data_IF_453955340410
#
_entry.id   IF_453955340410
#
_cell.length_a   1.000
_cell.length_b   1.000
_cell.length_c   1.000
_cell.angle_alpha   90.00
_cell.angle_beta   90.00
_cell.angle_gamma   90.00
#
_symmetry.space_group_name_H-M   'P 1'
#
loop_
_entity.id
_entity.type
_entity.pdbx_description
1 polymer ?
#
# COMPACT_ATOMS: atom_id res chain seq x y z
N UNK A 1 14.74 8.18 22.29
CA UNK A 1 13.43 7.21 21.74
C UNK A 1 13.40 6.57 20.52
N UNK A 2 13.84 5.55 21.27
CA UNK A 2 14.22 4.07 19.98
C UNK A 2 13.03 3.90 19.37
N UNK A 3 13.04 4.52 18.08
CA UNK A 3 12.32 4.70 16.96
C UNK A 3 12.79 3.04 16.25
N UNK A 4 12.24 2.49 16.76
CA UNK A 4 11.74 0.84 16.52
C UNK A 4 10.74 0.61 15.51
N UNK A 5 11.88 0.38 13.93
CA UNK A 5 10.98 -0.17 12.54
C UNK A 5 11.42 -1.56 12.02
N UNK A 6 10.23 -1.55 11.61
CA UNK A 6 10.38 -3.26 11.28
C UNK A 6 10.85 -3.01 9.65
N UNK A 7 11.69 -3.87 9.18
CA UNK A 7 12.11 -3.91 7.55
C UNK A 7 11.14 -3.78 6.65
N UNK A 8 9.23 -4.19 7.05
CA UNK A 8 8.16 -4.34 6.34
C UNK A 8 7.89 -3.13 6.12
N UNK A 9 7.55 -2.04 7.56
CA UNK A 9 6.95 -0.81 7.18
C UNK A 9 8.18 0.30 6.09
N UNK A 10 9.68 -0.08 6.51
CA UNK A 10 10.50 0.43 5.49
C UNK A 10 10.20 0.19 4.15
N UNK A 11 10.40 -1.05 3.64
CA UNK A 11 10.07 -1.61 2.38
C UNK A 11 8.72 -0.74 1.78
N UNK A 12 7.88 -0.52 2.85
CA UNK A 12 6.21 -0.42 2.32
C UNK A 12 6.51 0.85 2.43
N UNK A 13 6.96 1.65 2.98
CA UNK A 13 7.38 3.30 2.57
C UNK A 13 8.31 3.67 1.63
N UNK A 14 9.06 2.96 1.38
CA UNK A 14 10.35 3.55 0.35
C UNK A 14 10.55 2.72 -1.22
N UNK A 15 9.33 2.28 -1.14
CA UNK A 15 9.28 1.02 -2.47
C UNK A 15 9.61 1.83 -4.14
N UNK A 16 8.60 2.81 -3.57
CA UNK A 16 9.26 3.84 -4.68
C UNK A 16 10.60 4.28 -5.18
N UNK A 17 11.40 4.16 -4.16
CA UNK A 17 12.98 4.99 -4.17
C UNK A 17 14.22 4.44 -3.67
N UNK A 18 14.44 2.99 -3.72
CA UNK A 18 15.04 2.28 -3.21
C UNK A 18 16.63 2.29 -4.15
N UNK A 19 17.41 2.41 -4.41
CA UNK A 19 18.74 1.69 -3.38
C UNK A 19 18.93 2.31 -2.28
N UNK A 20 18.98 1.97 -0.94
CA UNK A 20 19.46 2.08 0.26
C UNK A 20 20.00 0.48 1.00
N UNK A 21 20.69 1.37 2.24
CA UNK A 21 21.30 0.43 2.56
C UNK A 21 20.72 0.22 4.35
N UNK A 22 19.89 -0.74 4.25
CA UNK A 22 19.56 -1.49 5.82
C UNK A 22 20.42 -2.16 6.77
N UNK A 23 20.01 -1.95 7.69
CA UNK A 23 20.75 -2.95 9.07
C UNK A 23 19.67 -3.76 9.24
N UNK A 24 19.64 -5.06 9.94
CA UNK A 24 19.01 -5.89 10.40
C UNK A 24 19.32 -5.46 11.70
N UNK A 25 17.82 -4.97 12.34
CA UNK A 25 17.94 -4.86 13.57
C UNK A 25 17.20 -6.46 14.37
N UNK A 26 16.73 -7.46 13.45
CA UNK A 26 15.75 -7.99 13.73
C UNK A 26 14.87 -8.86 12.80
N UNK A 27 14.83 -10.10 12.66
CA UNK A 27 13.58 -10.62 11.61
C UNK A 27 13.97 -12.23 10.72
N UNK A 28 12.73 -12.37 10.61
CA UNK A 28 13.10 -14.22 9.86
C UNK A 28 12.83 -13.60 8.24
N UNK A 29 13.82 -14.10 7.59
CA UNK A 29 13.71 -14.21 5.73
C UNK A 29 12.56 -15.37 5.27
N UNK A 30 11.83 -14.71 4.71
CA UNK A 30 10.92 -15.23 3.64
C UNK A 30 11.28 -16.23 2.57
N UNK A 31 11.49 -18.01 3.00
CA UNK A 31 11.92 -18.69 2.01
C UNK A 31 12.98 -19.25 2.63
N UNK A 32 13.05 -20.19 2.78
CA UNK A 32 14.23 -21.55 3.22
C UNK A 32 14.71 -20.91 5.03
N UNK A 33 14.20 -21.61 5.98
CA UNK A 33 14.54 -21.37 7.07
C UNK A 33 16.33 -20.74 8.04
N UNK A 34 16.23 -19.48 7.19
CA UNK A 34 17.49 -19.12 7.48
C UNK A 34 17.24 -17.62 8.51
N UNK A 35 17.59 -17.53 9.81
CA UNK A 35 17.41 -16.41 10.33
C UNK A 35 18.51 -15.13 10.17
N UNK A 36 17.87 -14.06 9.09
CA UNK A 36 19.30 -13.49 9.17
C UNK A 36 20.26 -12.66 10.54
N UNK A 37 21.40 -12.94 10.75
CA UNK A 37 21.88 -12.39 11.54
C UNK A 37 21.89 -10.78 12.29
N UNK A 38 21.54 -10.56 13.29
CA UNK A 38 21.27 -8.93 13.66
C UNK A 38 22.66 -8.48 13.65
N UNK A 39 22.30 -7.38 12.95
CA UNK A 39 23.45 -6.72 12.15
C UNK A 39 23.78 -7.08 10.48
N UNK A 40 23.39 -7.49 9.75
CA UNK A 40 23.43 -7.93 8.23
C UNK A 40 23.03 -6.78 8.10
N UNK A 41 23.75 -6.59 7.17
CA UNK A 41 23.84 -5.06 6.29
C UNK A 41 23.26 -5.66 4.91
N UNK A 42 22.15 -5.37 4.37
CA UNK A 42 21.53 -5.69 2.99
C UNK A 42 21.36 -4.64 2.12
N UNK A 43 21.82 -4.21 0.96
CA UNK A 43 21.75 -3.39 -0.32
C UNK A 43 20.38 -3.64 -0.65
N UNK A 44 19.22 -3.01 -0.59
CA UNK A 44 18.00 -3.12 -1.16
C UNK A 44 18.19 -2.62 -2.35
N UNK A 45 17.41 -3.13 -3.45
CA UNK A 45 17.60 -3.09 -5.34
C UNK A 45 16.88 -2.32 -5.69
N UNK A 46 15.48 -3.54 -5.34
CA UNK A 46 13.98 -3.42 -5.54
C UNK A 46 12.87 -3.96 -5.04
N UNK A 47 11.67 -3.51 -4.87
CA UNK A 47 10.55 -4.65 -4.74
C UNK A 47 9.34 -4.90 -6.05
N UNK A 48 9.04 -6.19 -5.64
CA UNK A 48 8.36 -6.48 -6.65
C UNK A 48 6.87 -7.13 -6.37
N UNK A 49 5.79 -7.70 -7.30
CA UNK A 49 4.75 -7.73 -6.66
C UNK A 49 4.51 -9.71 -6.78
N UNK A 50 5.45 -10.53 -5.98
CA UNK A 50 5.19 -11.85 -6.05
C UNK A 50 3.86 -12.42 -6.19
N UNK A 51 2.82 -12.04 -5.70
CA UNK A 51 1.38 -12.75 -6.50
C UNK A 51 0.13 -11.86 -5.79
N UNK A 52 -1.00 -11.80 -6.21
CA UNK A 52 -2.25 -11.32 -5.22
C UNK A 52 -3.14 -11.92 -5.58
N UNK A 53 -4.18 -12.01 -4.71
CA UNK A 53 -4.66 -12.70 -3.77
C UNK A 53 -6.22 -12.30 -4.63
N UNK A 54 -7.32 -12.82 -4.90
CA UNK A 54 -8.57 -12.16 -5.12
C UNK A 54 -9.15 -13.43 -4.22
N UNK A 55 -10.06 -13.07 -3.50
CA UNK A 55 -10.94 -14.03 -2.90
C UNK A 55 -12.66 -14.08 -2.70
N UNK A 56 -13.60 -14.50 -3.16
CA UNK A 56 -14.99 -14.61 -3.16
C UNK A 56 -15.63 -16.03 -2.61
N UNK A 57 -17.18 -15.60 -2.44
CA UNK A 57 -17.77 -16.13 -1.74
C UNK A 57 -19.07 -16.58 -3.01
N UNK A 58 -19.31 -18.22 -3.33
CA UNK A 58 -20.31 -18.02 -4.59
C UNK A 58 -21.63 -18.03 -3.77
N UNK A 59 -22.68 -17.43 -4.41
CA UNK A 59 -23.91 -17.22 -4.12
C UNK A 59 -24.81 -18.72 -3.34
N UNK A 60 -24.79 -18.59 -2.38
CA UNK A 60 -25.35 -19.74 -1.74
C UNK A 60 -24.38 -21.27 -1.80
N UNK A 61 -23.57 -21.07 -1.09
CA UNK A 61 -22.51 -21.86 -0.90
C UNK A 61 -21.20 -21.07 0.24
N UNK A 62 -21.07 -21.73 1.29
CA UNK A 62 -19.70 -21.28 2.32
C UNK A 62 -18.52 -21.38 1.84
N UNK A 63 -18.77 -22.23 0.56
CA UNK A 63 -16.99 -21.82 0.24
C UNK A 63 -16.64 -20.88 -0.34
N UNK A 64 -15.50 -19.96 0.33
CA UNK A 64 -14.82 -19.57 -0.14
C UNK A 64 -13.55 -19.61 -1.07
N UNK A 65 -13.69 -19.14 -2.55
CA UNK A 65 -12.40 -19.46 -3.31
C UNK A 65 -11.26 -18.36 -3.56
N UNK A 66 -10.62 -18.63 -3.91
CA UNK A 66 -8.92 -17.98 -4.18
C UNK A 66 -8.62 -18.22 -5.51
N UNK A 67 -8.57 -17.10 -6.10
CA UNK A 67 -7.85 -16.66 -7.68
C UNK A 67 -6.73 -16.10 -7.01
N UNK A 68 -4.99 -16.70 -7.83
CA UNK A 68 -3.84 -16.05 -7.60
C UNK A 68 -4.29 -15.46 -9.12
N UNK A 69 -3.74 -14.05 -8.91
CA UNK A 69 -3.43 -13.30 -10.17
C UNK A 69 -2.32 -12.61 -10.66
N UNK A 70 -1.85 -12.21 -11.86
CA UNK A 70 -0.35 -11.05 -11.96
C UNK A 70 -0.90 -9.61 -11.80
N UNK A 71 0.10 -8.96 -11.60
CA UNK A 71 -0.18 -7.58 -11.30
C UNK A 71 -0.89 -7.22 -12.69
N UNK A 72 -0.02 -7.31 -13.74
CA UNK A 72 0.17 -6.80 -15.37
C UNK A 72 -1.68 -7.49 -15.72
N UNK A 73 -2.59 -7.84 -15.18
CA UNK A 73 -3.66 -8.52 -15.58
C UNK A 73 -4.75 -7.23 -15.86
N UNK A 74 -5.45 -6.91 -17.21
CA UNK A 74 -6.01 -6.01 -17.72
C UNK A 74 -7.48 -5.25 -17.25
N UNK A 75 -8.15 -6.37 -15.81
CA UNK A 75 -9.02 -6.48 -15.69
C UNK A 75 -9.61 -5.83 -14.54
N UNK A 76 -10.67 -4.58 -14.95
CA UNK A 76 -11.00 -3.39 -14.37
C UNK A 76 -11.87 -3.86 -13.13
N UNK A 77 -11.77 -3.09 -12.06
CA UNK A 77 -12.41 -3.29 -10.76
C UNK A 77 -13.20 -1.89 -10.28
N UNK A 78 -14.45 -1.95 -9.66
CA UNK A 78 -15.14 -0.80 -9.11
C UNK A 78 -14.83 -1.17 -7.65
N UNK A 79 -14.00 0.33 -6.71
CA UNK A 79 -13.51 -0.20 -5.72
C UNK A 79 -14.67 0.18 -4.53
N UNK A 80 -15.14 -0.79 -3.85
CA UNK A 80 -16.17 -0.56 -2.50
C UNK A 80 -15.49 -0.21 -1.25
N UNK A 81 -16.56 0.87 -0.49
CA UNK A 81 -15.86 1.14 0.47
C UNK A 81 -16.09 0.42 1.92
N UNK A 82 -15.20 -0.11 2.95
CA UNK A 82 -15.41 -0.77 3.64
C UNK A 82 -16.31 -0.35 4.84
N UNK A 83 -16.04 0.92 5.18
CA UNK A 83 -17.25 1.31 6.07
C UNK A 83 -18.49 1.75 5.41
N UNK A 84 -19.45 2.34 6.57
CA UNK A 84 -20.76 2.19 6.31
C UNK A 84 -20.72 3.45 5.74
N UNK A 85 -21.76 4.27 4.30
CA UNK A 85 -21.55 5.78 4.08
C UNK A 85 -21.74 6.46 5.29
N UNK A 86 -20.76 7.24 5.26
CA UNK A 86 -20.72 8.60 5.99
C UNK A 86 -19.96 8.29 6.78
N UNK A 87 -18.62 7.35 7.13
CA UNK A 87 -18.10 7.21 8.14
C UNK A 87 -16.89 8.45 8.19
N UNK A 88 -16.88 8.87 8.97
CA UNK A 88 -15.97 10.15 9.27
C UNK A 88 -14.33 9.68 9.83
N UNK A 89 -13.29 9.74 9.22
CA UNK A 89 -11.95 10.04 9.40
C UNK A 89 -11.45 11.05 9.58
N UNK A 90 -10.89 11.22 11.36
CA UNK A 90 -10.41 12.73 11.62
C UNK A 90 -9.32 12.87 11.11
N UNK A 91 -8.62 12.33 11.14
CA UNK A 91 -7.03 12.50 11.13
C UNK A 91 -6.46 11.99 9.39
N UNK A 92 -5.64 12.08 8.99
CA UNK A 92 -5.12 11.12 8.05
C UNK A 92 -4.23 10.46 8.62
N UNK A 93 -4.04 9.87 9.92
CA UNK A 93 -3.71 9.05 10.37
C UNK A 93 -4.78 7.68 10.30
N UNK A 94 -5.99 7.83 10.29
CA UNK A 94 -7.25 7.18 10.22
C UNK A 94 -7.14 6.76 8.92
N UNK A 95 -6.98 7.53 8.21
CA UNK A 95 -6.73 7.53 6.50
C UNK A 95 -5.81 6.50 6.32
N UNK A 96 -4.76 6.38 6.92
CA UNK A 96 -3.69 5.01 6.88
C UNK A 96 -4.18 4.19 7.17
N UNK A 97 -4.91 3.85 7.96
CA UNK A 97 -4.90 2.73 8.92
C UNK A 97 -6.22 1.82 7.79
N UNK A 98 -7.21 2.81 7.43
CA UNK A 98 -7.85 1.78 6.62
C UNK A 98 -8.02 2.12 5.33
N UNK A 99 -7.09 3.47 4.44
CA UNK A 99 -6.68 3.35 3.29
C UNK A 99 -7.95 3.48 1.96
N UNK A 100 -8.97 4.19 2.56
CA UNK A 100 -10.05 4.45 1.65
C UNK A 100 -8.96 5.43 0.20
N UNK A 101 -9.59 4.84 -0.89
CA UNK A 101 -9.06 5.04 -2.06
C UNK A 101 -8.62 6.72 -2.26
N UNK A 102 -10.58 7.53 -1.89
CA UNK A 102 -10.53 8.80 -2.48
C UNK A 102 -11.65 9.28 -1.18
N UNK A 103 -11.16 10.44 -0.86
CA UNK A 103 -12.10 11.33 0.29
C UNK A 103 -11.76 12.47 0.09
N UNK A 104 -13.05 12.99 0.53
CA UNK A 104 -13.44 14.56 0.67
C UNK A 104 -13.10 14.72 2.01
N UNK A 105 -12.59 15.69 2.35
CA UNK A 105 -11.82 17.02 3.49
C UNK A 105 -13.42 17.95 3.86
N UNK A 106 -13.73 17.44 4.85
CA UNK A 106 -14.89 18.13 5.55
C UNK A 106 -14.53 19.47 6.58
N UNK A 107 -13.23 19.11 7.09
CA UNK A 107 -13.08 20.45 7.84
C UNK A 107 -11.96 21.49 7.20
N UNK A 108 -11.43 22.81 6.84
CA UNK A 108 -10.37 23.53 6.59
C UNK A 108 -9.29 23.12 7.57
N UNK A 109 -8.52 22.70 6.74
CA UNK A 109 -7.01 22.76 7.85
C UNK A 109 -5.55 23.50 7.21
N UNK A 110 -4.44 23.85 8.17
CA UNK A 110 -3.68 24.51 7.62
C UNK A 110 -3.04 24.16 8.28
N UNK A 111 -1.56 24.36 7.80
CA UNK A 111 -0.44 23.67 8.20
C UNK A 111 0.54 24.80 9.54
N UNK A 112 1.03 24.29 10.30
CA UNK A 112 1.50 24.82 11.65
C UNK A 112 2.27 26.03 10.71
N UNK A 113 3.18 26.52 9.61
CA UNK A 113 3.63 27.20 9.29
C UNK A 113 3.10 27.94 8.01
N UNK A 114 1.95 27.61 8.02
CA UNK A 114 0.75 28.66 7.09
C UNK A 114 1.23 28.16 5.73
N UNK A 115 1.96 27.43 5.70
CA UNK A 115 2.20 27.90 4.03
C UNK A 115 1.28 27.08 3.26
N UNK A 116 0.53 26.43 3.41
CA UNK A 116 -0.42 25.23 3.48
C UNK A 116 -1.81 25.15 3.76
N UNK A 117 -3.13 25.26 2.81
CA UNK A 117 -4.38 25.08 3.35
C UNK A 117 -5.07 24.37 2.41
N UNK A 118 -5.34 23.43 3.10
CA UNK A 118 -6.52 22.11 2.58
C UNK A 118 -7.76 22.93 2.72
N UNK A 119 -8.30 22.96 1.71
CA UNK A 119 -9.46 23.62 1.87
C UNK A 119 -10.90 22.86 1.90
N UNK A 120 -12.33 23.24 2.74
CA UNK A 120 -13.70 22.11 2.77
C UNK A 120 -13.57 21.93 1.33
N UNK A 121 -14.19 20.72 1.69
CA UNK A 121 -14.70 19.77 0.49
C UNK A 121 -14.03 19.91 -1.28
N UNK A 122 -13.04 19.91 -0.49
CA UNK A 122 -11.36 19.11 -1.34
C UNK A 122 -11.51 17.61 -1.52
N UNK A 123 -11.44 17.36 -2.67
CA UNK A 123 -11.66 15.38 -2.93
C UNK A 123 -10.19 15.19 -3.35
N UNK A 124 -9.51 14.30 -2.71
CA UNK A 124 -7.79 13.72 -2.02
C UNK A 124 -7.85 12.26 -2.64
N UNK A 125 -7.67 12.30 -3.80
CA UNK A 125 -7.21 10.63 -4.22
C UNK A 125 -5.83 10.35 -3.56
N UNK A 126 -5.82 9.65 -1.87
CA UNK A 126 -4.34 9.12 -1.65
C UNK A 126 -3.55 8.65 -2.62
N UNK A 127 -2.62 8.19 -2.72
CA UNK A 127 -1.45 8.02 -3.41
C UNK A 127 -0.33 6.80 -2.56
N UNK A 128 0.45 7.48 -1.47
CA UNK A 128 1.01 6.83 -1.03
C UNK A 128 1.85 7.18 0.19
N UNK A 129 2.47 6.86 0.97
CA UNK A 129 3.39 7.35 2.50
C UNK A 129 4.44 7.49 1.71
N UNK A 130 5.03 8.82 2.29
CA UNK A 130 6.17 9.26 1.79
C UNK A 130 6.88 9.80 3.11
N UNK A 131 8.23 9.91 3.19
CA UNK A 131 8.88 10.31 4.56
C UNK A 131 9.30 11.81 4.04
N UNK A 132 9.53 12.68 5.25
CA UNK A 132 9.23 14.21 4.83
C UNK A 132 10.81 14.30 5.54
N UNK A 133 11.14 15.11 5.69
CA UNK A 133 12.10 16.15 6.62
C UNK A 133 12.12 15.17 7.98
N UNK A 134 13.15 15.15 8.84
CA UNK A 134 12.81 14.81 10.53
C UNK A 134 12.31 13.80 10.62
N UNK A 135 12.52 12.53 9.60
CA UNK A 135 11.97 11.24 9.22
C UNK A 135 10.44 11.50 9.48
N UNK A 136 9.20 12.30 9.28
CA UNK A 136 8.09 12.78 9.88
C UNK A 136 7.25 12.02 8.43
N UNK A 137 6.48 10.81 8.66
CA UNK A 137 5.75 10.05 7.98
C UNK A 137 4.90 11.04 7.43
N UNK A 138 4.13 11.38 6.16
CA UNK A 138 3.47 12.30 5.78
C UNK A 138 2.07 11.34 4.20
N UNK A 139 1.13 11.67 4.26
CA UNK A 139 0.34 10.85 3.16
C UNK A 139 0.36 11.92 2.12
N UNK A 140 1.06 11.35 1.18
CA UNK A 140 1.10 12.06 -0.58
C UNK A 140 -0.27 11.77 -1.46
N UNK A 141 -1.12 12.66 -1.62
CA UNK A 141 -2.13 12.53 -2.00
C UNK A 141 -2.33 13.64 -3.77
N UNK A 142 -3.28 13.40 -4.27
CA UNK A 142 -3.39 13.99 -5.35
C UNK A 142 -5.11 14.73 -5.03
N UNK A 143 -5.05 16.12 -5.43
CA UNK A 143 -6.00 17.03 -5.10
C UNK A 143 -6.79 16.81 -6.74
N UNK A 144 -7.92 16.22 -6.77
CA UNK A 144 -8.78 15.68 -8.07
C UNK A 144 -8.84 17.14 -8.69
N UNK A 145 -9.36 18.07 -7.95
CA UNK A 145 -9.33 19.13 -8.83
C UNK A 145 -8.41 20.15 -9.67
N UNK A 146 -7.36 20.45 -8.58
CA UNK A 146 -6.66 21.09 -9.47
C UNK A 146 -5.56 20.33 -9.95
N UNK A 147 -5.61 18.85 -10.22
CA UNK A 147 -4.41 17.02 -10.72
C UNK A 147 -3.55 17.93 -9.78
N UNK A 148 -3.17 18.45 -8.92
CA UNK A 148 -1.75 18.96 -7.64
C UNK A 148 -1.72 17.80 -6.74
N UNK A 149 0.03 17.36 -6.51
CA UNK A 149 0.13 16.47 -5.27
C UNK A 149 0.51 17.56 -4.62
N UNK A 150 -0.37 16.63 -3.50
CA UNK A 150 0.18 17.91 -1.99
C UNK A 150 0.28 16.59 -0.47
N UNK A 151 1.33 16.99 0.29
CA UNK A 151 1.83 15.98 1.29
C UNK A 151 0.84 16.35 2.69
N UNK A 152 0.71 15.34 3.27
CA UNK A 152 -0.50 15.87 4.32
C UNK A 152 0.09 15.09 5.52
N UNK A 153 0.76 16.08 6.78
CA UNK A 153 0.90 15.26 8.36
C UNK A 153 -0.01 14.51 8.83
N UNK A 154 0.69 13.38 9.48
CA UNK A 154 -0.28 12.29 10.22
C UNK A 154 -1.68 12.93 11.26
N UNK A 155 -1.26 14.41 11.61
CA UNK A 155 -2.34 15.26 12.29
C UNK A 155 -3.12 16.17 11.23
N UNK A 156 -2.87 16.04 10.51
CA UNK A 156 -4.15 16.66 9.73
C UNK A 156 -5.47 16.51 9.63
N UNK A 157 -5.83 17.64 10.55
CA UNK A 157 -7.43 17.27 10.69
C UNK A 157 -8.32 17.80 9.95
N UNK A 158 -8.30 16.97 8.75
CA UNK A 158 -9.64 17.44 7.64
C UNK A 158 -11.13 16.78 7.77
N UNK A 159 -11.32 16.33 8.89
CA UNK A 159 -12.86 14.94 8.96
C UNK A 159 -12.96 14.68 7.39
N UNK A 160 -12.10 13.70 7.18
CA UNK A 160 -12.50 13.01 5.80
C UNK A 160 -13.34 11.97 5.87
N UNK A 161 -14.35 12.42 4.63
CA UNK A 161 -15.23 11.28 4.33
C UNK A 161 -15.40 10.16 2.86
N UNK A 162 -15.18 9.26 2.75
CA UNK A 162 -14.66 8.45 1.59
C UNK A 162 -15.63 8.67 0.23
N UNK A 163 -15.64 8.92 -0.83
CA UNK A 163 -15.97 9.26 -1.86
C UNK A 163 -15.77 8.72 -2.92
N UNK A 164 -17.01 8.22 -3.07
CA UNK A 164 -17.15 7.42 -4.76
C UNK A 164 -16.71 8.41 -5.83
N UNK A 165 -15.60 7.50 -6.46
CA UNK A 165 -15.24 8.47 -8.23
C UNK A 165 -15.94 7.15 -9.02
N UNK A 166 -16.66 7.51 -9.98
CA UNK A 166 -17.06 6.72 -11.31
C UNK A 166 -16.26 6.17 -11.98
N UNK A 167 -14.64 5.72 -11.70
CA UNK A 167 -13.89 5.19 -11.90
C UNK A 167 -13.81 4.13 -12.12
N UNK A 168 -13.00 3.41 -12.65
CA UNK A 168 -12.34 1.62 -12.80
C UNK A 168 -10.83 1.52 -12.57
N UNK A 169 -10.38 0.34 -12.08
CA UNK A 169 -8.80 0.54 -11.49
C UNK A 169 -8.61 -0.55 -11.94
N UNK A 170 -7.50 -0.99 -12.67
CA UNK A 170 -6.70 -2.24 -12.78
C UNK A 170 -5.98 -2.92 -12.01
N UNK A 171 -5.60 -3.91 -11.74
CA UNK A 171 -5.18 -4.36 -10.22
C UNK A 171 -3.65 -3.83 -10.01
N UNK A 172 -2.98 -3.45 -11.20
CA UNK A 172 -1.81 -3.00 -10.83
C UNK A 172 -2.19 -1.30 -10.56
N UNK A 173 -3.00 -0.21 -10.92
CA UNK A 173 -3.37 1.13 -10.19
C UNK A 173 -3.49 0.46 -8.73
N UNK A 174 -4.04 -0.12 -8.29
CA UNK A 174 -4.54 -0.70 -6.87
C UNK A 174 -3.50 -1.11 -6.24
N UNK A 175 -2.30 -1.44 -6.93
CA UNK A 175 -0.95 -2.26 -5.70
C UNK A 175 0.02 -0.87 -6.01
N UNK A 176 0.05 -0.11 -6.97
CA UNK A 176 0.92 1.37 -7.27
C UNK A 176 0.58 2.17 -6.09
N UNK A 177 -0.41 2.30 -6.18
CA UNK A 177 -0.98 3.31 -4.80
C UNK A 177 -0.66 2.73 -3.63
N UNK A 178 -1.48 1.59 -2.94
CA UNK A 178 -0.94 1.38 -1.84
C UNK A 178 -2.04 -0.68 -1.44
N UNK A 179 -1.30 -0.82 -1.29
CA UNK A 179 -1.05 -2.73 -1.37
C UNK A 179 -1.82 -3.10 -0.04
N UNK A 180 -2.56 -2.93 -0.08
CA UNK A 180 -3.70 -3.30 0.96
C UNK A 180 -4.73 -4.04 0.40
N UNK A 181 -5.31 -4.82 1.35
CA UNK A 181 -7.07 -5.43 1.29
C UNK A 181 -8.03 -4.05 0.66
N UNK A 182 -8.82 -5.03 -0.11
CA UNK A 182 -9.62 -4.16 -1.26
C UNK A 182 -10.90 -5.04 -1.34
N UNK A 183 -11.82 -4.56 -0.67
CA UNK A 183 -13.37 -4.62 -1.41
C UNK A 183 -13.48 -4.12 -2.96
N UNK A 184 -13.57 -4.93 -4.12
CA UNK A 184 -13.95 -4.51 -5.08
C UNK A 184 -15.11 -6.00 -5.60
N UNK A 185 -15.42 -4.88 -6.76
CA UNK A 185 -16.71 -5.06 -7.75
C UNK A 185 -16.29 -5.21 -9.21
N UNK A 186 -16.18 -6.40 -9.85
CA UNK A 186 -15.65 -6.28 -11.48
C UNK A 186 -16.95 -5.28 -12.22
N UNK A 187 -16.51 -4.87 -13.35
CA UNK A 187 -17.34 -4.10 -13.68
C UNK A 187 -17.85 -5.11 -15.13
N UNK A 188 -18.76 -4.41 -14.97
CA UNK A 188 -19.66 -4.97 -16.20
C UNK A 188 -19.90 -4.67 -17.66
N UNK A 189 -19.75 -5.35 -18.70
CA UNK A 189 -20.12 -4.28 -20.20
C UNK A 189 -19.09 -4.30 -21.03
N UNK A 190 -19.15 -3.83 -22.77
CA UNK A 190 -17.87 -3.76 -23.41
C UNK A 190 -16.69 -2.99 -23.15
N UNK A 191 -16.29 -3.33 -21.89
CA UNK A 191 -15.05 -2.96 -21.32
C UNK A 191 -14.20 -4.06 -21.09
N UNK A 192 -14.91 -5.54 -20.99
CA UNK A 192 -14.24 -6.06 -20.65
C UNK A 192 -14.13 -7.28 -22.18
N UNK A 193 -13.32 -6.98 -22.58
CA UNK A 193 -13.16 -8.36 -23.78
C UNK A 193 -13.18 -9.86 -23.13
N UNK A 194 -13.64 -11.00 -23.50
CA UNK A 194 -13.91 -11.94 -22.47
C UNK A 194 -12.40 -12.63 -22.47
N UNK A 195 -11.90 -12.45 -23.14
CA UNK A 195 -9.84 -12.87 -23.37
C UNK A 195 -9.28 -12.00 -22.22
N UNK A 196 -9.54 -10.73 -21.85
CA UNK A 196 -8.88 -10.53 -20.73
C UNK A 196 -9.72 -10.63 -19.35
N UNK A 197 -10.34 -11.51 -19.13
CA UNK A 197 -11.23 -12.01 -17.75
C UNK A 197 -10.91 -12.96 -16.65
N UNK A 198 -10.87 -12.91 -15.55
CA UNK A 198 -9.69 -13.50 -14.67
C UNK A 198 -11.12 -15.09 -14.96
N UNK A 199 -10.57 -15.89 -15.47
CA UNK A 199 -11.41 -17.31 -15.54
C UNK A 199 -11.29 -17.85 -13.48
N UNK A 200 -13.15 -18.09 -13.75
CA UNK A 200 -13.45 -18.65 -12.09
C UNK A 200 -13.88 -17.16 -11.57
N UNK A 201 -14.23 -16.00 -11.88
CA UNK A 201 -14.63 -14.94 -11.26
C UNK A 201 -15.85 -15.03 -11.70
N UNK A 202 -16.57 -14.38 -10.94
CA UNK A 202 -18.35 -14.24 -11.06
C UNK A 202 -18.68 -12.59 -11.58
N UNK A 203 -18.98 -13.26 -12.78
CA UNK A 203 -19.49 -11.31 -13.79
C UNK A 203 -20.25 -10.23 -12.36
N UNK A 204 -20.69 -11.07 -11.81
CA UNK A 204 -21.54 -9.96 -10.63
C UNK A 204 -21.13 -10.11 -9.35
N UNK A 205 -19.84 -10.79 -9.07
CA UNK A 205 -19.35 -10.87 -7.37
C UNK A 205 -18.89 -9.67 -7.21
N UNK A 206 -18.88 -9.89 -5.52
CA UNK A 206 -17.88 -8.97 -4.84
C UNK A 206 -16.72 -10.06 -4.70
N UNK A 207 -15.67 -9.50 -4.65
CA UNK A 207 -14.63 -9.56 -4.29
C UNK A 207 -13.69 -8.95 -3.71
N UNK A 208 -12.49 -10.13 -2.49
CA UNK A 208 -11.82 -8.94 -1.82
C UNK A 208 -10.40 -9.44 -2.94
N UNK A 209 -9.72 -8.42 -3.10
CA UNK A 209 -8.00 -8.38 -3.39
C UNK A 209 -7.25 -8.29 -1.80
N UNK A 210 -6.84 -9.35 -1.34
CA UNK A 210 -5.93 -9.56 -0.35
C UNK A 210 -5.12 -8.56 -0.11
N UNK A 211 -3.70 -8.20 0.69
CA UNK A 211 -3.23 -7.59 0.82
C UNK A 211 -1.86 -8.21 -0.03
N UNK A 212 -1.34 -7.49 -1.41
CA UNK A 212 -0.39 -7.91 -2.34
C UNK A 212 0.71 -8.85 -1.56
N UNK A 213 1.24 -10.07 -2.07
CA UNK A 213 2.52 -10.77 -1.64
C UNK A 213 3.80 -9.99 -1.89
N UNK A 214 4.51 -9.25 -1.79
CA UNK A 214 5.28 -8.72 -1.96
C UNK A 214 7.07 -9.53 -1.37
N UNK A 215 7.79 -9.15 -2.77
CA UNK A 215 8.85 -9.62 -3.06
C UNK A 215 10.04 -8.61 -2.37
N UNK A 216 11.10 -8.73 -2.15
CA UNK A 216 12.36 -7.70 -2.05
C UNK A 216 13.89 -8.56 -2.68
N UNK A 217 13.92 -7.52 -3.42
CA UNK A 217 15.51 -8.49 -4.20
C UNK A 217 16.22 -7.25 -3.10
N UNK A 218 17.26 -7.98 -2.80
CA UNK A 218 18.59 -7.36 -2.01
C UNK A 218 19.74 -7.97 -1.81
N UNK A 219 20.86 -7.56 -1.92
CA UNK A 219 22.70 -8.29 -1.71
C UNK A 219 22.77 -8.22 -0.72
N UNK A 220 23.51 -9.08 -0.18
CA UNK A 220 24.49 -9.03 1.43
C UNK A 220 25.32 -8.90 1.13
N UNK A 221 26.25 -8.32 1.90
CA UNK A 221 27.86 -7.28 1.60
C UNK A 221 28.14 -7.82 2.80
N UNK A 222 28.70 -9.13 2.62
CA UNK A 222 30.01 -9.79 2.79
C UNK A 222 30.86 -8.46 3.82
N UNK A 223 31.17 -8.08 4.77
CA UNK A 223 32.27 -7.23 5.45
C UNK A 223 32.91 -8.46 5.59
N UNK A 224 34.70 -8.39 4.81
CA UNK A 224 35.67 -8.64 5.41
C UNK A 224 36.26 -8.08 6.76
N UNK A 225 35.65 -9.20 7.39
CA UNK A 225 36.20 -8.19 9.12
C UNK A 225 35.42 -9.62 10.18
N UNK A 226 36.34 -10.75 10.19
CA UNK A 226 36.67 -11.00 11.55
C UNK A 226 36.75 -12.88 10.90
N UNK A 227 38.15 -12.69 10.53
CA UNK A 227 39.38 -13.79 10.37
C UNK A 227 39.80 -13.86 11.58
N UNK A 228 39.42 -14.42 12.90
CA UNK A 228 39.64 -15.04 13.94
C UNK A 228 40.80 -15.58 13.64
N UNK A 229 41.91 -15.44 14.07
CA UNK A 229 42.94 -16.14 14.13
C UNK A 229 42.58 -16.08 15.44
N UNK A 230 42.51 -17.46 16.39
CA UNK A 230 42.51 -17.97 17.27
C UNK A 230 43.90 -19.16 17.18
N UNK A 231 45.22 -18.21 17.11
CA UNK A 231 46.29 -19.33 17.76
C UNK A 231 46.12 -19.95 18.67
N UNK A 232 46.21 -21.28 19.27
CA UNK A 232 46.16 -21.82 20.36
C UNK A 232 46.81 -21.78 20.50
N UNK A 233 47.66 -21.41 22.42
CA UNK A 233 48.44 -21.43 23.08
C UNK A 233 47.87 -20.91 24.86
#
# INVERSE_FOLDING_TARGET
MDSTFSLREFIDINKDVLPERVKVTGGVQCGEDEDLPTGTVLDLHSVHVKQINLVYKEKGRKIENRIAIHESNPTKFQILDYHPVGHVYTTVKDLIEVCPFVVKCNKTWRSDDGAFLLEKDEILKLIRLVVGKNWQRLLECKLVRQMKLVQLPMDCEGHFTAKKLNNFYTVSDLVHQFPKERKLKLVKGDVIDERNQIQGLPLDGLVTMLTPDLEVEYSMKEYPGDRHRLDVN
#
